data_IF_524479618905
#
_entry.id   IF_524479618905
#
_cell.length_a   1.000
_cell.length_b   1.000
_cell.length_c   1.000
_cell.angle_alpha   90.00
_cell.angle_beta   90.00
_cell.angle_gamma   90.00
#
_symmetry.space_group_name_H-M   'P 1'
#
loop_
_entity.id
_entity.type
_entity.pdbx_description
1 polymer ?
#
# COMPACT_ATOMS: atom_id res chain seq x y z
N UNK A 1 -8.64 4.40 -3.99
CA UNK A 1 -9.42 4.16 -3.03
C UNK A 1 -9.91 2.81 -2.05
N UNK A 2 -10.14 2.90 -1.12
CA UNK A 2 -9.87 1.30 -0.49
C UNK A 2 -11.60 1.61 0.74
N UNK A 3 -12.44 0.18 0.31
CA UNK A 3 -13.76 0.28 1.46
C UNK A 3 -13.21 -0.10 2.05
N UNK A 4 -12.06 0.02 3.27
CA UNK A 4 -11.92 -0.72 4.70
C UNK A 4 -11.25 -2.18 4.40
N UNK A 5 -11.77 -2.76 3.22
CA UNK A 5 -10.99 -3.78 2.78
C UNK A 5 -11.63 -5.24 3.77
N UNK A 6 -10.78 -5.84 4.45
CA UNK A 6 -11.08 -6.40 6.00
C UNK A 6 -12.17 -6.57 6.85
N UNK A 7 -11.62 -5.45 7.14
CA UNK A 7 -13.11 -4.34 7.97
C UNK A 7 -14.13 -3.65 7.47
N UNK A 8 -14.52 -4.21 6.70
CA UNK A 8 -15.54 -3.87 5.60
C UNK A 8 -16.58 -3.42 6.71
N UNK A 9 -17.04 -5.18 7.02
CA UNK A 9 -18.13 -5.00 8.04
C UNK A 9 -18.52 -4.54 9.55
N UNK A 10 -17.20 -3.66 9.43
CA UNK A 10 -16.29 -3.62 11.26
C UNK A 10 -16.59 -2.25 11.32
N UNK A 11 -15.37 -1.76 11.82
CA UNK A 11 -15.11 -0.16 12.34
C UNK A 11 -14.74 0.72 10.92
N UNK A 12 -14.61 0.13 9.64
CA UNK A 12 -14.03 0.68 8.98
C UNK A 12 -12.34 1.58 8.90
N UNK A 13 -12.17 1.68 9.95
CA UNK A 13 -10.87 2.51 10.57
C UNK A 13 -9.67 1.54 11.43
N UNK A 14 -9.81 -0.19 11.35
CA UNK A 14 -9.13 -0.44 11.97
C UNK A 14 -7.71 -0.36 11.51
N UNK A 15 -7.87 -1.00 10.31
CA UNK A 15 -6.10 -0.29 9.88
C UNK A 15 -5.64 0.80 10.45
N UNK A 16 -5.93 2.18 9.80
CA UNK A 16 -5.66 3.14 10.28
C UNK A 16 -5.12 3.14 11.36
N UNK A 17 -6.06 2.83 12.65
CA UNK A 17 -5.72 3.21 13.83
C UNK A 17 -4.60 2.50 14.06
N UNK A 18 -4.34 1.37 13.59
CA UNK A 18 -3.12 0.29 14.18
C UNK A 18 -1.78 0.98 13.18
N UNK A 19 -1.46 1.89 11.85
CA UNK A 19 -0.65 2.21 11.33
C UNK A 19 -0.60 4.00 12.09
N UNK A 20 -1.86 4.35 12.92
CA UNK A 20 -1.64 5.72 13.66
C UNK A 20 -0.76 5.33 14.94
N UNK A 21 -0.57 4.36 15.41
CA UNK A 21 -0.34 3.63 16.76
C UNK A 21 0.96 3.38 17.08
N UNK A 22 1.27 3.07 15.71
CA UNK A 22 2.85 2.26 15.22
C UNK A 22 3.73 3.90 14.65
N UNK A 23 3.17 5.11 13.99
CA UNK A 23 3.91 5.69 13.47
C UNK A 23 4.73 6.50 14.08
N UNK A 24 4.96 5.82 15.21
CA UNK A 24 6.39 6.72 16.41
C UNK A 24 7.60 5.49 16.72
N UNK A 25 7.20 4.40 15.35
CA UNK A 25 8.22 3.21 15.52
C UNK A 25 9.00 3.66 14.05
N UNK A 26 10.24 3.07 13.41
CA UNK A 26 11.11 3.67 12.21
C UNK A 26 10.35 2.26 11.75
N UNK A 27 9.06 2.29 11.10
CA UNK A 27 8.63 1.32 10.06
C UNK A 27 7.67 2.35 9.09
N UNK A 28 7.80 1.75 7.93
CA UNK A 28 7.13 2.16 7.05
C UNK A 28 5.67 2.39 7.42
N UNK A 29 4.87 3.53 7.44
CA UNK A 29 3.40 3.90 7.09
C UNK A 29 2.63 4.59 6.64
N UNK A 30 1.95 4.42 5.68
CA UNK A 30 0.64 4.92 4.23
C UNK A 30 0.20 6.20 5.33
N UNK A 31 -0.32 7.22 4.49
CA UNK A 31 -1.08 8.41 4.35
C UNK A 31 -2.25 7.82 3.87
N UNK A 32 -3.29 8.08 5.02
CA UNK A 32 -4.41 8.57 4.25
C UNK A 32 -5.40 9.47 4.65
N UNK A 33 -7.00 9.09 3.66
CA UNK A 33 -8.20 10.61 4.80
C UNK A 33 -9.47 9.54 4.54
N UNK A 34 -10.24 9.25 5.25
CA UNK A 34 -11.67 9.21 5.13
C UNK A 34 -12.30 10.00 4.71
N UNK A 35 -13.39 9.32 3.79
CA UNK A 35 -13.98 10.21 3.05
C UNK A 35 -15.44 9.60 2.59
N UNK A 36 -16.62 10.72 2.55
CA UNK A 36 -17.91 9.55 1.86
C UNK A 36 -17.87 9.43 0.84
N UNK A 37 -18.23 8.51 -0.53
CA UNK A 37 -18.43 8.26 -1.75
C UNK A 37 -20.04 8.77 -2.22
N UNK A 38 -20.27 9.38 -3.20
CA UNK A 38 -21.21 9.71 -4.45
C UNK A 38 -20.87 8.81 -5.54
N UNK A 39 -21.68 7.88 -6.20
CA UNK A 39 -21.41 7.61 -7.42
C UNK A 39 -22.66 7.66 -8.11
N UNK A 40 -22.75 8.37 -8.84
CA UNK A 40 -23.89 8.85 -10.13
C UNK A 40 -25.20 9.83 -8.84
N UNK A 41 -24.78 10.27 -8.10
CA UNK A 41 -25.59 10.81 -6.92
C UNK A 41 -26.01 10.06 -5.97
N UNK A 42 -25.90 9.02 -6.24
CA UNK A 42 -26.33 7.77 -4.96
C UNK A 42 -24.97 7.71 -3.89
N UNK A 43 -25.37 7.39 -2.66
CA UNK A 43 -24.56 7.17 -1.53
C UNK A 43 -24.09 6.15 -1.38
N UNK A 44 -22.57 6.01 -1.59
CA UNK A 44 -22.00 4.45 -1.64
C UNK A 44 -21.45 3.90 -0.22
N UNK A 45 -21.27 5.12 0.51
CA UNK A 45 -21.00 4.77 2.32
C UNK A 45 -19.75 5.58 2.27
N UNK A 46 -18.58 4.92 3.94
CA UNK A 46 -17.12 5.49 3.82
C UNK A 46 -16.13 4.83 2.94
N UNK A 47 -15.06 5.72 2.49
CA UNK A 47 -13.99 4.98 1.61
C UNK A 47 -12.88 6.01 2.33
N UNK A 48 -11.50 5.53 1.79
CA UNK A 48 -10.47 5.74 2.61
C UNK A 48 -9.64 6.18 1.60
N UNK A 49 -9.45 7.65 0.92
CA UNK A 49 -8.36 7.57 0.11
C UNK A 49 -6.73 7.12 0.92
N UNK A 50 -5.90 6.40 -0.12
CA UNK A 50 -5.01 6.36 0.66
C UNK A 50 -3.50 6.15 -0.27
N UNK A 51 -2.65 6.67 -0.26
CA UNK A 51 -1.52 6.60 -0.45
C UNK A 51 -1.30 5.40 -1.26
N UNK A 52 -0.42 5.58 -2.60
CA UNK A 52 -0.27 3.99 -3.19
C UNK A 52 0.88 3.43 -2.98
N UNK A 53 1.31 2.48 -2.68
CA UNK A 53 2.57 1.50 -2.40
C UNK A 53 2.93 0.62 -3.68
N UNK A 54 4.05 1.80 -3.97
CA UNK A 54 4.49 1.73 -5.33
C UNK A 54 6.09 2.30 -5.12
N UNK A 55 6.87 2.24 -6.54
CA UNK A 55 8.08 2.99 -6.75
C UNK A 55 8.23 4.40 -6.26
N UNK A 56 6.64 5.09 -6.52
CA UNK A 56 6.73 6.34 -6.48
C UNK A 56 6.64 6.97 -4.80
N UNK A 57 6.18 6.20 -4.14
CA UNK A 57 5.35 5.75 -2.67
C UNK A 57 7.29 6.12 -2.08
N UNK A 58 8.33 4.81 -2.78
CA UNK A 58 9.95 4.61 -2.10
C UNK A 58 10.50 6.33 -2.58
N UNK A 59 9.74 6.40 -3.48
CA UNK A 59 10.98 7.62 -4.15
C UNK A 59 10.26 8.76 -3.41
N UNK A 60 8.96 9.13 -2.84
CA UNK A 60 9.04 10.08 -2.24
C UNK A 60 9.24 10.21 -1.12
N UNK A 61 9.41 9.35 -0.21
CA UNK A 61 9.86 8.98 1.20
C UNK A 61 10.83 8.53 1.60
N UNK A 62 12.03 8.28 0.66
CA UNK A 62 13.37 7.56 0.76
C UNK A 62 14.39 8.52 -0.22
N UNK A 63 14.42 9.32 -1.27
CA UNK A 63 14.88 10.12 -2.26
C UNK A 63 15.11 8.93 -2.87
N UNK A 64 15.22 7.49 -3.29
CA UNK A 64 15.47 6.72 -4.15
C UNK A 64 15.02 6.96 -5.61
N UNK A 65 15.97 6.16 -6.42
CA UNK A 65 15.50 6.38 -7.89
C UNK A 65 14.71 5.00 -7.95
N UNK A 66 13.39 5.29 -8.95
CA UNK A 66 12.56 5.04 -9.15
C UNK A 66 12.72 3.57 -10.25
N UNK A 67 14.15 3.87 -10.89
CA UNK A 67 14.38 2.30 -11.85
C UNK A 67 15.17 1.85 -11.23
N UNK A 68 15.58 1.89 -10.05
CA UNK A 68 16.53 1.16 -9.20
C UNK A 68 16.14 0.32 -7.77
N UNK A 69 14.60 0.37 -7.85
CA UNK A 69 13.54 -0.39 -6.71
C UNK A 69 12.71 -1.40 -7.61
N UNK A 70 12.59 -2.16 -6.69
CA UNK A 70 11.41 -3.37 -6.83
C UNK A 70 10.69 -3.68 -5.80
N UNK A 71 9.64 -4.00 -5.95
CA UNK A 71 8.15 -4.58 -4.94
C UNK A 71 8.01 -5.69 -5.43
N UNK A 72 8.08 -6.84 -4.75
CA UNK A 72 7.78 -8.21 -5.06
C UNK A 72 6.87 -8.77 -4.41
N UNK A 73 5.69 -9.42 -4.25
CA UNK A 73 5.09 -10.44 -3.83
C UNK A 73 5.61 -11.75 -3.80
N UNK A 74 5.91 -12.20 -2.63
CA UNK A 74 6.40 -13.65 -2.18
C UNK A 74 6.26 -14.56 -1.57
N UNK A 75 4.49 -14.74 -2.39
CA UNK A 75 3.91 -15.58 -1.36
C UNK A 75 4.10 -17.16 -1.91
N UNK A 76 3.81 -17.38 -3.21
CA UNK A 76 3.94 -18.82 -3.31
C UNK A 76 5.25 -18.61 -4.54
N UNK A 77 4.36 -17.58 -6.05
CA UNK A 77 5.44 -17.98 -6.99
C UNK A 77 5.96 -16.41 -7.10
N UNK A 78 7.29 -15.75 -6.70
CA UNK A 78 7.27 -14.41 -6.79
C UNK A 78 7.11 -13.55 -8.02
N UNK A 79 6.11 -12.84 -7.69
CA UNK A 79 5.52 -11.60 -8.83
C UNK A 79 5.90 -10.13 -8.82
N UNK A 80 6.32 -9.87 -9.76
CA UNK A 80 6.70 -8.36 -9.78
C UNK A 80 5.63 -7.53 -9.62
N UNK A 81 5.73 -6.48 -8.64
CA UNK A 81 4.47 -5.02 -8.50
C UNK A 81 4.96 -3.84 -9.11
N UNK A 82 6.31 -3.81 -8.94
CA UNK A 82 7.00 -2.69 -9.42
C UNK A 82 8.76 -3.08 -9.62
N UNK A 83 9.37 -2.78 -11.09
CA UNK A 83 10.93 -2.94 -11.24
C UNK A 83 10.28 -4.56 -12.61
N UNK A 84 11.20 -4.84 -12.22
CA UNK A 84 11.59 -6.11 -13.93
C UNK A 84 11.67 -8.04 -13.34
N UNK A 85 11.50 -8.29 -14.47
CA UNK A 85 11.89 -9.74 -14.28
C UNK A 85 12.85 -10.53 -13.78
N UNK A 86 14.06 -9.51 -13.99
CA UNK A 86 15.01 -9.82 -13.60
C UNK A 86 15.62 -9.78 -11.63
N UNK A 87 14.46 -9.12 -11.20
CA UNK A 87 14.39 -8.67 -9.61
C UNK A 87 14.66 -9.96 -8.83
N UNK A 88 13.20 -11.01 -9.72
CA UNK A 88 13.01 -11.84 -9.26
C UNK A 88 14.12 -12.72 -9.28
N UNK A 89 14.74 -13.00 -9.89
CA UNK A 89 16.08 -13.87 -9.83
C UNK A 89 17.38 -13.01 -9.06
N UNK A 90 17.05 -12.21 -9.19
CA UNK A 90 18.28 -11.23 -8.14
C UNK A 90 17.73 -11.70 -6.40
N UNK A 91 16.29 -11.74 -6.42
CA UNK A 91 15.75 -12.21 -5.29
C UNK A 91 16.10 -13.76 -4.57
N UNK A 92 15.52 -14.47 -5.72
CA UNK A 92 15.64 -16.21 -5.72
C UNK A 92 17.46 -16.78 -5.39
N UNK A 93 18.26 -16.09 -6.07
CA UNK A 93 19.68 -16.05 -6.04
C UNK A 93 20.35 -15.84 -4.81
N UNK A 94 20.40 -15.10 -4.32
CA UNK A 94 20.77 -14.25 -3.06
C UNK A 94 20.52 -15.33 -1.80
N UNK A 95 19.51 -16.09 -1.81
CA UNK A 95 19.59 -17.16 -0.74
C UNK A 95 20.20 -18.45 -0.71
#
# INVERSE_FOLDING_TARGET
MRNAGNDWTGALFRDEMMQSLVSHLKLDTQAYRPCVVFLNGEYWGIYHIRERFDDKYLKEHYDLDDDKVAILDVYETPEVQEGDSTDVLAYTTML
#
